data_IF_528702016104
#
_entry.id   IF_528702016104
#
_cell.length_a   1.000
_cell.length_b   1.000
_cell.length_c   1.000
_cell.angle_alpha   90.00
_cell.angle_beta   90.00
_cell.angle_gamma   90.00
#
_symmetry.space_group_name_H-M   'P 1'
#
loop_
_entity.id
_entity.type
_entity.pdbx_description
1 polymer ?
#
# COMPACT_ATOMS: atom_id res chain seq x y z
N UNK A 1 -6.91 11.41 12.17
CA UNK A 1 -6.88 12.01 10.85
C UNK A 1 -6.39 10.62 10.15
N UNK A 2 -7.54 10.94 9.27
CA UNK A 2 -6.60 9.51 7.60
C UNK A 2 -5.40 9.82 7.35
N UNK A 3 -4.42 9.58 6.79
CA UNK A 3 -3.41 10.18 5.48
C UNK A 3 -3.62 9.15 4.45
N UNK A 4 -3.84 9.50 3.11
CA UNK A 4 -3.61 8.62 2.13
C UNK A 4 -2.17 8.46 1.94
N UNK A 5 -1.83 7.45 1.14
CA UNK A 5 -0.18 7.39 0.53
C UNK A 5 -0.79 6.63 -0.91
N UNK A 6 0.10 6.91 -1.73
CA UNK A 6 0.01 6.93 -3.37
C UNK A 6 1.32 6.41 -3.90
N UNK A 7 1.57 5.17 -4.39
CA UNK A 7 2.75 4.63 -4.77
C UNK A 7 2.92 4.99 -5.85
N UNK A 8 3.94 5.76 -6.53
CA UNK A 8 4.45 6.17 -7.52
C UNK A 8 6.23 5.76 -8.06
N UNK A 9 5.90 5.60 -9.31
CA UNK A 9 7.35 5.48 -10.03
C UNK A 9 7.80 6.79 -10.48
N UNK A 10 9.71 6.76 -9.80
CA UNK A 10 9.83 7.59 -10.21
C UNK A 10 11.01 7.85 -10.83
N UNK A 11 10.71 7.00 -11.88
CA UNK A 11 12.07 6.25 -13.12
C UNK A 11 11.33 5.09 -13.63
N UNK A 12 12.39 4.41 -14.67
CA UNK A 12 11.53 2.98 -15.07
C UNK A 12 11.90 1.59 -14.03
N UNK A 13 10.84 1.63 -13.29
CA UNK A 13 10.73 0.46 -12.37
C UNK A 13 11.03 -0.74 -13.28
N UNK A 14 11.91 -1.73 -12.40
CA UNK A 14 12.18 -2.92 -13.44
C UNK A 14 11.03 -4.18 -13.27
N UNK A 15 9.84 -3.66 -13.91
CA UNK A 15 8.17 -4.23 -13.45
C UNK A 15 7.77 -4.50 -14.63
N UNK A 16 6.57 -5.49 -14.75
CA UNK A 16 5.46 -5.70 -15.81
C UNK A 16 4.77 -4.17 -16.19
N UNK A 17 4.45 -3.75 -17.86
CA UNK A 17 4.05 -2.95 -18.37
C UNK A 17 2.65 -2.93 -17.82
N UNK A 18 1.70 -3.33 -17.04
CA UNK A 18 0.64 -3.22 -16.73
C UNK A 18 0.93 -2.22 -14.89
N UNK A 19 1.93 -2.38 -14.50
CA UNK A 19 2.21 -2.48 -13.19
C UNK A 19 2.82 -0.76 -13.00
N UNK A 20 3.68 -0.90 -14.08
CA UNK A 20 4.18 0.79 -14.59
C UNK A 20 3.50 1.48 -15.32
N UNK A 21 2.39 1.34 -15.83
CA UNK A 21 1.11 1.74 -16.15
C UNK A 21 0.22 2.28 -15.32
N UNK A 22 0.06 1.66 -14.28
CA UNK A 22 -0.83 2.01 -12.81
C UNK A 22 0.20 2.71 -12.22
N UNK A 23 1.08 2.67 -11.77
CA UNK A 23 1.89 3.47 -11.12
C UNK A 23 2.48 4.90 -11.59
N UNK A 24 2.04 5.46 -12.77
CA UNK A 24 2.21 6.50 -13.73
C UNK A 24 0.63 6.99 -14.06
N UNK A 25 -0.12 6.56 -13.69
CA UNK A 25 -1.59 7.31 -14.33
C UNK A 25 -2.31 8.08 -12.75
N UNK A 26 -2.88 8.77 -13.36
CA UNK A 26 -3.19 10.29 -12.38
C UNK A 26 -4.32 9.87 -11.61
N UNK A 27 -4.82 10.16 -11.00
CA UNK A 27 -4.16 10.51 -9.35
C UNK A 27 -4.36 9.56 -8.04
N UNK A 28 -5.01 8.50 -8.43
CA UNK A 28 -5.10 7.37 -7.26
C UNK A 28 -4.50 6.79 -7.23
N UNK A 29 -3.52 6.20 -8.30
CA UNK A 29 -2.64 5.57 -8.25
C UNK A 29 -2.70 4.21 -7.39
N UNK A 30 -1.95 3.44 -7.06
CA UNK A 30 -1.91 2.58 -6.30
C UNK A 30 -2.13 2.90 -4.73
N UNK A 31 -3.13 2.75 -4.36
CA UNK A 31 -3.47 3.34 -2.60
C UNK A 31 -3.02 3.04 -1.23
N UNK A 32 -2.44 3.36 -0.75
CA UNK A 32 -2.26 3.00 0.69
C UNK A 32 -2.53 4.00 1.61
N UNK A 33 -3.84 3.45 2.25
CA UNK A 33 -4.91 4.39 3.34
C UNK A 33 -4.05 3.94 4.32
N UNK A 34 -3.70 4.70 5.68
CA UNK A 34 -3.73 4.90 7.13
C UNK A 34 -5.02 5.13 7.97
N UNK A 35 -5.02 4.49 8.48
CA UNK A 35 -6.21 4.53 9.44
C UNK A 35 -5.68 4.86 11.09
N UNK A 36 -6.61 5.49 11.78
CA UNK A 36 -6.37 5.72 13.31
C UNK A 36 -5.15 5.97 13.62
N UNK A 37 -4.65 7.39 13.78
CA UNK A 37 -3.69 7.77 15.08
C UNK A 37 -2.27 6.59 14.55
N UNK A 38 -1.93 6.78 13.17
CA UNK A 38 -1.36 5.72 12.33
C UNK A 38 -0.62 4.69 12.29
N UNK A 39 -1.94 4.24 13.45
CA UNK A 39 -1.71 2.58 13.81
C UNK A 39 -1.97 1.44 12.52
N UNK A 40 -2.91 2.06 11.79
CA UNK A 40 -3.42 0.84 11.11
C UNK A 40 -3.21 1.44 9.34
N UNK A 41 -2.86 0.25 8.49
CA UNK A 41 -2.40 0.60 6.75
C UNK A 41 -3.12 -0.20 6.24
N UNK A 42 -3.76 0.04 5.43
CA UNK A 42 -4.88 -0.62 4.40
C UNK A 42 -4.15 -0.40 3.00
N UNK A 43 -4.04 -1.65 2.48
CA UNK A 43 -3.75 -1.69 0.53
C UNK A 43 -4.42 -2.35 0.00
N UNK A 44 -5.03 -1.51 -1.06
CA UNK A 44 -6.20 -1.67 -1.75
C UNK A 44 -6.00 -3.39 -2.74
N UNK A 45 -6.69 -3.96 -2.80
CA UNK A 45 -6.43 -5.20 -3.18
C UNK A 45 -6.52 -4.38 -5.22
N UNK A 46 -5.85 -5.52 -5.73
CA UNK A 46 -5.77 -4.81 -7.36
C UNK A 46 -5.61 -6.15 -7.95
N UNK A 47 -6.14 -7.07 -8.18
CA UNK A 47 -6.42 -8.64 -8.53
C UNK A 47 -5.98 -8.35 -10.35
N UNK A 48 -6.10 -7.33 -10.95
CA UNK A 48 -5.64 -7.08 -12.43
C UNK A 48 -4.10 -6.99 -12.31
N UNK A 49 -3.33 -6.83 -11.41
CA UNK A 49 -1.82 -6.18 -11.11
C UNK A 49 -1.04 -7.21 -10.01
N UNK A 50 -2.03 -8.14 -9.66
CA UNK A 50 -1.44 -9.33 -8.83
C UNK A 50 -1.23 -8.32 -7.64
N UNK A 51 -1.76 -7.81 -7.06
CA UNK A 51 -1.28 -6.96 -5.82
C UNK A 51 -2.79 -7.71 -5.01
N UNK A 52 -2.78 -8.35 -4.65
CA UNK A 52 -3.73 -8.87 -3.98
C UNK A 52 -3.34 -9.48 -2.22
N UNK A 53 -1.98 -9.63 -2.31
CA UNK A 53 -1.46 -9.96 -0.88
C UNK A 53 -0.25 -8.83 -0.68
N UNK A 54 -0.28 -8.68 1.02
CA UNK A 54 0.99 -7.95 1.47
C UNK A 54 2.46 -8.32 0.73
N UNK A 55 2.67 -9.42 0.51
CA UNK A 55 4.08 -10.24 0.19
C UNK A 55 4.25 -9.54 -1.23
N UNK A 56 2.88 -9.44 -2.38
CA UNK A 56 2.80 -8.69 -3.26
C UNK A 56 3.10 -7.58 -3.68
N UNK A 57 2.47 -6.75 -2.27
CA UNK A 57 2.51 -5.24 -1.76
C UNK A 57 3.66 -4.97 -1.85
N UNK A 58 4.68 -5.94 -0.74
CA UNK A 58 6.37 -5.36 -0.09
C UNK A 58 7.33 -5.55 -1.58
N UNK A 59 6.81 -6.67 -2.35
CA UNK A 59 7.50 -6.64 -3.41
C UNK A 59 7.66 -5.95 -4.18
N UNK A 60 6.62 -5.19 -4.76
CA UNK A 60 6.14 -4.09 -5.03
C UNK A 60 7.04 -2.56 -4.59
N UNK A 61 6.91 -2.12 -3.26
CA UNK A 61 7.02 -1.61 -2.84
C UNK A 61 8.50 -1.42 -2.80
N UNK A 62 9.76 -2.23 -2.59
CA UNK A 62 10.72 -3.01 -2.44
C UNK A 62 11.63 -2.71 -3.82
N UNK A 63 10.82 -2.08 -4.65
CA UNK A 63 11.73 -2.07 -6.37
C UNK A 63 12.01 -1.03 -6.31
N UNK A 64 13.44 -0.48 -6.98
CA UNK A 64 13.67 0.40 -7.03
C UNK A 64 13.23 1.55 -7.56
N UNK A 65 13.23 3.21 -7.32
CA UNK A 65 12.62 3.51 -7.80
C UNK A 65 10.81 4.47 -7.58
N UNK A 66 10.24 3.47 -6.54
CA UNK A 66 9.33 3.50 -6.07
C UNK A 66 9.22 4.75 -4.91
N UNK A 67 7.83 5.38 -4.85
CA UNK A 67 8.31 6.45 -3.76
C UNK A 67 7.01 6.41 -2.76
N UNK A 68 6.49 6.96 -1.95
CA UNK A 68 4.84 7.05 -1.71
C UNK A 68 4.87 8.60 -1.63
N UNK A 69 3.75 8.89 -1.70
CA UNK A 69 3.25 10.25 -1.81
C UNK A 69 2.02 10.75 -1.06
N UNK A 70 1.97 11.05 0.15
CA UNK A 70 0.81 11.62 0.89
C UNK A 70 -0.25 12.70 -0.08
N UNK A 71 -1.52 12.33 0.12
CA UNK A 71 -2.63 12.98 -0.59
C UNK A 71 -1.84 14.60 -0.19
N UNK A 72 -2.05 14.92 0.88
CA UNK A 72 -1.02 16.03 1.31
C UNK A 72 0.06 17.23 0.79
N UNK A 73 0.64 15.69 -0.46
CA UNK A 73 1.75 16.36 -1.33
C UNK A 73 3.61 15.97 -0.04
N UNK A 74 2.98 15.33 0.49
CA UNK A 74 4.69 15.59 1.14
C UNK A 74 5.20 13.82 0.40
N UNK A 75 6.03 13.46 0.76
CA UNK A 75 6.71 12.65 -0.02
C UNK A 75 7.35 11.42 1.71
N UNK A 76 6.85 10.14 1.18
CA UNK A 76 7.83 9.38 2.67
C UNK A 76 8.67 8.44 1.30
N UNK A 77 9.37 7.71 1.99
CA UNK A 77 10.60 6.55 1.23
C UNK A 77 9.59 5.32 1.82
N UNK A 78 9.42 4.44 0.96
CA UNK A 78 9.07 3.47 1.12
C UNK A 78 9.61 2.39 2.77
N UNK A 79 10.94 2.66 2.36
CA UNK A 79 11.52 2.44 4.16
C UNK A 79 10.88 2.98 5.18
N UNK A 80 10.74 4.46 5.14
CA UNK A 80 10.09 4.74 6.60
C UNK A 80 8.39 4.50 6.36
N UNK A 81 7.62 4.03 5.55
CA UNK A 81 6.74 2.83 5.80
C UNK A 81 6.65 1.82 6.36
N UNK A 82 7.68 1.17 5.97
CA UNK A 82 7.61 -0.07 6.80
C UNK A 82 8.11 -0.04 7.58
N UNK A 83 8.74 0.43 8.34
CA UNK A 83 9.57 0.81 9.47
C UNK A 83 8.36 1.54 10.40
N UNK A 84 7.62 2.17 9.79
CA UNK A 84 6.51 2.84 10.64
C UNK A 84 5.07 1.44 10.69
N UNK A 85 5.25 1.06 9.70
CA UNK A 85 4.38 -0.70 9.48
C UNK A 85 4.68 -1.56 10.57
N UNK A 86 6.39 -1.86 10.87
CA UNK A 86 6.96 -2.72 11.55
C UNK A 86 7.18 -2.64 12.76
N UNK A 87 6.89 -1.20 13.23
CA UNK A 87 7.18 -0.62 14.50
C UNK A 87 6.19 -1.47 15.73
N UNK A 88 6.52 -1.91 16.86
CA UNK A 88 5.65 -2.57 17.80
C UNK A 88 4.89 -1.59 18.54
N UNK A 89 5.33 -0.26 18.33
CA UNK A 89 4.62 0.73 19.36
C UNK A 89 3.44 0.96 18.63
N UNK A 90 3.33 0.51 17.05
CA UNK A 90 2.02 0.74 16.51
C UNK A 90 1.12 -0.81 16.44
N UNK A 91 1.84 -1.73 16.70
CA UNK A 91 0.69 -3.28 16.94
C UNK A 91 0.10 -3.34 17.77
N UNK A 92 0.22 -2.40 18.66
CA UNK A 92 -1.24 -2.61 20.02
C UNK A 92 -2.38 -2.17 19.85
N UNK A 93 -2.84 -1.41 18.27
CA UNK A 93 -3.88 -1.17 18.10
C UNK A 93 -4.78 -1.66 16.91
N UNK A 94 -4.16 -2.58 15.74
CA UNK A 94 -4.53 -3.12 14.77
C UNK A 94 -3.96 -3.89 13.93
N UNK A 95 -2.79 -4.21 14.05
CA UNK A 95 -1.95 -5.47 12.94
C UNK A 95 -3.50 -6.35 13.65
N UNK A 96 -4.14 -6.68 12.69
CA UNK A 96 -4.72 -7.76 12.38
C UNK A 96 -3.75 -7.89 11.02
N UNK A 97 -3.47 -8.71 10.37
CA UNK A 97 -3.22 -9.22 9.61
C UNK A 97 -4.59 -9.40 8.96
N UNK A 98 -5.73 -9.16 7.90
CA UNK A 98 -6.92 -9.82 8.00
C UNK A 98 -6.20 -11.23 7.24
N UNK A 99 -7.00 -12.58 7.85
CA UNK A 99 -6.85 -13.71 8.03
C UNK A 99 -6.91 -14.31 6.43
N UNK A 100 -5.80 -13.62 5.48
CA UNK A 100 -5.78 -14.06 4.16
C UNK A 100 -4.93 -15.47 4.97
N UNK A 101 -6.23 -16.54 4.83
CA UNK A 101 -5.51 -17.39 4.46
C UNK A 101 -4.78 -17.70 3.24
N UNK A 102 -3.46 -18.25 3.20
CA UNK A 102 -2.28 -18.35 2.43
C UNK A 102 -3.37 -18.98 1.06
N UNK A 103 -4.69 -19.33 0.54
CA UNK A 103 -5.49 -19.62 -0.12
C UNK A 103 -6.27 -18.57 -0.98
N UNK A 104 -6.13 -17.54 -0.74
CA UNK A 104 -6.29 -16.52 -1.78
C UNK A 104 -7.83 -15.94 -1.48
N UNK A 105 -8.08 -15.68 -0.70
CA UNK A 105 -9.72 -14.84 -0.98
C UNK A 105 -9.87 -14.19 0.22
N UNK A 106 -10.00 -12.76 0.45
CA UNK A 106 -10.81 -11.98 1.07
C UNK A 106 -12.06 -11.31 0.41
N UNK A 107 -13.19 -11.73 0.42
CA UNK A 107 -14.10 -10.78 0.56
C UNK A 107 -14.59 -10.52 2.06
N UNK A 108 -15.46 -9.50 2.49
CA UNK A 108 -16.07 -8.42 1.78
C UNK A 108 -16.03 -6.64 2.45
N UNK A 109 -16.37 -6.44 1.10
CA UNK A 109 -16.71 -4.73 1.68
C UNK A 109 -18.09 -4.76 2.30
N UNK A 110 -17.90 -3.88 3.54
CA UNK A 110 -18.79 -3.41 3.83
C UNK A 110 -18.74 -2.10 4.27
N UNK A 111 -19.61 -1.06 3.23
CA UNK A 111 -19.90 0.00 3.40
C UNK A 111 -19.46 1.11 4.43
N UNK A 112 -18.90 2.10 4.10
CA UNK A 112 -19.09 3.15 4.85
C UNK A 112 -19.61 4.33 3.69
N UNK A 113 -20.71 4.49 3.55
CA UNK A 113 -21.27 5.93 3.40
C UNK A 113 -21.01 7.03 4.33
#
# INVERSE_FOLDING_TARGET
MSVNFYARATGSPTIGPALAAALTADPEGLHVGQARAHCDFLMRAHPELGLTTMAAWRDLLAQPGITLWAESGYQISVQELLEEITDPRFRRFGWRTPDFRDDGVAFTAAAFQ
#
